data_IF_312380166074
#
_entry.id   IF_312380166074
#
_cell.length_a   1.000
_cell.length_b   1.000
_cell.length_c   1.000
_cell.angle_alpha   90.00
_cell.angle_beta   90.00
_cell.angle_gamma   90.00
#
_symmetry.space_group_name_H-M   'P 1'
#
loop_
_entity.id
_entity.type
_entity.pdbx_description
1 polymer ?
#
# COMPACT_ATOMS: atom_id res chain seq x y z
N UNK A 1 -18.53 30.40 -36.73
CA UNK A 1 -17.44 30.08 -36.55
C UNK A 1 -17.38 28.97 -35.25
N UNK A 2 -18.50 28.94 -34.30
CA UNK A 2 -18.56 28.44 -32.74
C UNK A 2 -19.11 26.84 -32.49
N UNK A 3 -18.78 25.94 -33.97
CA UNK A 3 -18.64 24.34 -33.86
C UNK A 3 -17.98 23.68 -33.45
N UNK A 4 -16.81 24.28 -33.79
CA UNK A 4 -15.26 23.50 -33.58
C UNK A 4 -14.50 23.29 -32.27
N UNK A 5 -15.27 24.26 -31.08
CA UNK A 5 -14.53 24.43 -30.04
C UNK A 5 -15.14 23.13 -29.01
N UNK A 6 -16.74 22.74 -29.26
CA UNK A 6 -17.44 21.90 -28.47
C UNK A 6 -17.38 20.52 -29.17
N UNK A 7 -16.44 20.09 -29.77
CA UNK A 7 -15.94 18.42 -30.29
C UNK A 7 -14.52 18.42 -29.74
N UNK A 8 -13.80 18.94 -29.33
CA UNK A 8 -12.55 18.90 -28.57
C UNK A 8 -12.70 18.63 -27.22
N UNK A 9 -13.36 19.41 -26.44
CA UNK A 9 -13.84 19.41 -25.31
C UNK A 9 -14.34 17.79 -24.92
N UNK A 10 -15.22 17.14 -25.71
CA UNK A 10 -16.10 16.27 -25.55
C UNK A 10 -14.90 14.93 -25.52
N UNK A 11 -13.98 14.94 -26.97
CA UNK A 11 -12.71 13.99 -27.60
C UNK A 11 -11.87 14.10 -26.31
N UNK A 12 -11.47 15.16 -25.18
CA UNK A 12 -10.55 14.90 -24.52
C UNK A 12 -10.95 14.19 -23.12
N UNK A 13 -12.21 14.90 -22.96
CA UNK A 13 -13.24 14.29 -22.01
C UNK A 13 -13.16 12.38 -21.94
N UNK A 14 -13.56 12.50 -23.13
CA UNK A 14 -13.74 10.36 -23.41
C UNK A 14 -12.15 10.02 -23.81
N UNK A 15 -11.20 10.65 -23.93
CA UNK A 15 -9.78 9.69 -23.55
C UNK A 15 -9.71 10.06 -22.42
N UNK A 16 -9.91 10.96 -21.55
CA UNK A 16 -9.88 10.91 -20.01
C UNK A 16 -10.02 9.92 -19.44
N UNK A 17 -11.58 9.40 -19.64
CA UNK A 17 -12.44 8.96 -19.34
C UNK A 17 -12.20 7.08 -19.17
N UNK A 18 -11.77 6.83 -20.40
CA UNK A 18 -11.14 5.98 -21.13
C UNK A 18 -9.21 5.55 -19.72
N UNK A 19 -8.65 6.50 -20.70
CA UNK A 19 -8.08 6.06 -20.09
C UNK A 19 -7.62 5.75 -17.97
N UNK A 20 -8.03 6.37 -17.22
CA UNK A 20 -8.94 6.24 -16.19
C UNK A 20 -9.47 4.89 -15.29
N UNK A 21 -10.41 4.45 -17.23
CA UNK A 21 -11.23 2.92 -16.83
C UNK A 21 -10.00 2.25 -17.01
N UNK A 22 -8.90 2.14 -17.92
CA UNK A 22 -8.25 1.42 -18.49
C UNK A 22 -6.98 1.18 -17.34
N UNK A 23 -7.02 1.99 -16.36
CA UNK A 23 -5.84 2.52 -15.23
C UNK A 23 -6.16 1.41 -14.29
N UNK A 24 -8.24 2.07 -14.00
CA UNK A 24 -8.35 0.88 -13.13
C UNK A 24 -8.73 -0.67 -13.29
N UNK A 25 -8.39 -0.97 -14.53
CA UNK A 25 -8.61 -2.63 -14.99
C UNK A 25 -7.13 -2.92 -14.72
N UNK A 26 -5.84 -2.57 -14.30
CA UNK A 26 -4.90 -2.42 -14.05
C UNK A 26 -4.33 -2.81 -12.68
N UNK A 27 -5.37 -2.56 -11.61
CA UNK A 27 -5.23 -2.74 -10.36
C UNK A 27 -5.81 -3.95 -9.56
N UNK A 28 -6.91 -4.70 -10.57
CA UNK A 28 -7.26 -5.63 -10.03
C UNK A 28 -6.77 -6.87 -9.92
N UNK A 29 -5.51 -7.14 -10.10
CA UNK A 29 -4.97 -8.80 -10.29
C UNK A 29 -4.00 -8.96 -8.77
N UNK A 30 -3.04 -8.37 -8.23
CA UNK A 30 -2.99 -8.78 -6.76
C UNK A 30 -3.50 -9.22 -5.92
N UNK A 31 -4.20 -10.98 -6.47
CA UNK A 31 -4.65 -11.75 -5.08
C UNK A 31 -2.99 -11.79 -4.65
N UNK A 32 -2.82 -11.07 -3.54
CA UNK A 32 -1.22 -11.36 -3.04
C UNK A 32 -2.10 -12.77 -2.38
N UNK A 33 -0.94 -13.57 -2.81
CA UNK A 33 -0.48 -14.88 -2.03
C UNK A 33 -0.07 -13.66 -1.02
N UNK A 34 -0.49 -14.37 0.48
CA UNK A 34 -0.19 -13.64 1.71
C UNK A 34 1.02 -13.90 1.95
N UNK A 35 1.92 -12.72 2.46
CA UNK A 35 3.54 -12.92 2.09
C UNK A 35 3.66 -13.58 3.31
N UNK A 36 4.59 -14.94 2.72
CA UNK A 36 5.13 -15.82 4.00
C UNK A 36 5.84 -15.28 5.31
N UNK A 37 6.10 -13.60 5.03
CA UNK A 37 7.36 -13.12 6.08
C UNK A 37 5.77 -12.80 6.90
N UNK A 38 4.71 -12.08 6.41
CA UNK A 38 3.75 -11.28 7.34
C UNK A 38 3.03 -12.56 8.05
N UNK A 39 2.65 -13.73 7.20
CA UNK A 39 2.39 -14.66 8.05
C UNK A 39 2.95 -15.71 9.27
N UNK A 40 4.07 -15.68 9.06
CA UNK A 40 5.15 -16.10 10.01
C UNK A 40 5.43 -15.09 11.00
N UNK A 41 5.04 -13.96 11.04
CA UNK A 41 5.13 -12.30 11.55
C UNK A 41 4.00 -12.48 12.80
N UNK A 42 2.55 -13.03 11.78
CA UNK A 42 1.94 -12.37 12.77
C UNK A 42 1.04 -14.10 13.51
N UNK A 43 1.88 -15.50 12.95
CA UNK A 43 1.15 -17.07 13.57
C UNK A 43 2.44 -17.48 14.66
N UNK A 44 3.21 -17.11 13.93
CA UNK A 44 4.62 -18.13 14.15
C UNK A 44 5.42 -17.28 15.36
N UNK A 45 6.12 -16.29 14.91
CA UNK A 45 6.92 -14.91 16.02
C UNK A 45 7.08 -14.34 16.92
N UNK A 46 5.83 -15.11 17.91
CA UNK A 46 6.03 -15.03 18.96
C UNK A 46 6.44 -16.11 19.68
N UNK A 47 6.63 -17.16 19.59
CA UNK A 47 6.78 -18.62 19.82
C UNK A 47 8.39 -18.91 19.17
N UNK A 48 8.67 -18.75 18.16
CA UNK A 48 9.23 -19.31 16.63
C UNK A 48 10.55 -18.02 16.15
N UNK A 49 11.95 -18.46 16.46
CA UNK A 49 12.66 -17.89 15.85
C UNK A 49 13.41 -18.78 14.62
N UNK A 50 13.61 -18.09 13.68
CA UNK A 50 14.38 -18.60 12.39
C UNK A 50 15.70 -19.19 12.99
N UNK A 51 16.30 -18.25 13.53
CA UNK A 51 17.66 -19.47 13.60
C UNK A 51 18.15 -19.68 15.02
N UNK A 52 17.15 -19.37 15.81
CA UNK A 52 17.92 -19.31 17.21
C UNK A 52 16.15 -20.13 17.87
N UNK A 53 16.10 -20.74 18.98
CA UNK A 53 15.69 -21.83 19.75
C UNK A 53 15.09 -20.20 20.91
N UNK A 54 13.79 -20.08 21.26
CA UNK A 54 12.67 -19.41 21.75
C UNK A 54 11.89 -20.05 22.43
N UNK A 55 10.54 -19.49 22.90
CA UNK A 55 9.87 -20.80 23.66
C UNK A 55 9.24 -22.02 23.04
N UNK A 56 9.50 -22.14 21.43
CA UNK A 56 9.46 -23.47 20.40
C UNK A 56 11.22 -23.17 19.93
N UNK A 57 11.35 -24.22 19.30
CA UNK A 57 12.58 -24.62 18.19
C UNK A 57 12.81 -23.65 17.17
N UNK A 58 13.81 -22.89 17.08
CA UNK A 58 14.54 -23.08 16.03
C UNK A 58 13.92 -23.44 14.63
N UNK A 59 13.09 -22.71 13.35
CA UNK A 59 12.51 -22.79 12.35
C UNK A 59 13.57 -23.40 11.63
N UNK A 60 14.75 -23.11 10.94
CA UNK A 60 15.81 -23.18 10.27
C UNK A 60 15.38 -24.73 9.70
N UNK A 61 15.23 -25.17 8.30
CA UNK A 61 15.38 -26.60 8.10
C UNK A 61 14.67 -27.04 8.73
N UNK A 62 13.69 -27.07 8.92
CA UNK A 62 12.20 -27.53 9.91
C UNK A 62 11.65 -29.04 8.98
N UNK A 63 11.76 -28.27 7.75
CA UNK A 63 10.92 -29.65 6.94
C UNK A 63 11.92 -31.06 6.76
N UNK A 64 13.12 -30.33 6.23
CA UNK A 64 14.30 -31.94 6.87
C UNK A 64 14.12 -32.08 7.64
N UNK A 65 13.52 -32.33 8.72
CA UNK A 65 13.29 -32.97 10.10
C UNK A 65 11.87 -33.96 10.35
N UNK A 66 10.89 -33.60 9.68
CA UNK A 66 10.07 -34.19 9.59
C UNK A 66 9.68 -35.04 8.68
N UNK A 67 9.48 -36.47 8.58
CA UNK A 67 9.34 -37.45 7.58
C UNK A 67 9.05 -37.00 6.33
N UNK A 68 7.40 -36.33 6.33
CA UNK A 68 7.07 -36.00 4.98
C UNK A 68 6.13 -34.51 5.27
N UNK A 69 6.00 -34.05 4.75
CA UNK A 69 5.24 -32.82 4.27
C UNK A 69 4.22 -32.37 5.20
N UNK A 70 3.33 -33.25 4.88
CA UNK A 70 1.75 -33.60 5.26
C UNK A 70 1.72 -33.81 6.76
N UNK A 71 2.76 -34.45 7.47
CA UNK A 71 2.98 -34.68 9.13
C UNK A 71 3.22 -32.87 9.41
N UNK A 72 4.04 -32.66 8.90
CA UNK A 72 4.68 -31.48 9.28
C UNK A 72 3.02 -30.16 9.32
N UNK A 73 2.34 -30.28 8.17
CA UNK A 73 1.11 -29.50 8.08
C UNK A 73 0.33 -30.01 9.12
N UNK A 74 0.02 -31.15 9.27
CA UNK A 74 -0.93 -31.59 10.74
C UNK A 74 -0.25 -31.32 11.53
N UNK A 75 0.67 -31.24 12.06
CA UNK A 75 1.47 -30.70 13.22
C UNK A 75 1.16 -29.09 13.42
N UNK A 76 1.52 -28.80 12.09
CA UNK A 76 1.17 -27.14 12.50
C UNK A 76 -0.29 -26.55 12.43
N UNK A 77 -1.07 -27.29 12.23
CA UNK A 77 -2.74 -27.01 12.03
C UNK A 77 -3.64 -27.40 13.38
N UNK A 78 -2.95 -29.06 14.26
CA UNK A 78 -3.04 -28.96 15.37
C UNK A 78 -2.19 -29.98 16.12
N UNK A 79 -1.19 -29.80 16.99
CA UNK A 79 -0.17 -30.50 17.71
C UNK A 79 -0.88 -31.25 18.67
N UNK A 80 -1.77 -30.60 19.28
CA UNK A 80 -2.16 -31.70 20.56
C UNK A 80 -3.27 -32.86 20.07
N UNK A 81 -3.64 -32.96 18.77
CA UNK A 81 -4.40 -34.14 18.13
C UNK A 81 -3.29 -34.65 16.97
N UNK A 82 -2.54 -33.87 16.64
CA UNK A 82 -1.10 -35.62 16.18
C UNK A 82 -0.24 -35.90 16.97
N UNK A 83 0.17 -35.04 18.53
CA UNK A 83 0.73 -35.96 19.62
C UNK A 83 -0.34 -37.25 19.64
N UNK A 84 -1.65 -37.60 19.40
CA UNK A 84 -2.33 -38.52 20.05
C UNK A 84 -2.11 -39.69 18.82
N UNK A 85 -1.67 -38.97 17.74
CA UNK A 85 -1.03 -40.72 16.59
C UNK A 85 -0.05 -41.55 17.00
N UNK A 86 0.54 -40.96 18.47
CA UNK A 86 1.63 -41.57 18.23
C UNK A 86 2.86 -41.62 17.51
N UNK A 87 3.21 -40.69 17.20
CA UNK A 87 4.10 -40.04 16.35
C UNK A 87 5.45 -39.79 17.08
N UNK A 88 6.86 -40.38 17.04
CA UNK A 88 7.93 -40.54 17.51
C UNK A 88 8.45 -39.24 17.81
N UNK A 89 8.82 -38.59 16.63
CA UNK A 89 9.42 -37.06 16.54
C UNK A 89 8.25 -36.19 16.76
N UNK A 90 7.04 -36.25 16.70
CA UNK A 90 6.01 -35.05 17.65
C UNK A 90 6.51 -35.01 19.14
N UNK A 91 6.41 -36.41 19.86
CA UNK A 91 6.35 -37.08 20.69
C UNK A 91 8.10 -36.59 21.55
N UNK A 92 8.96 -36.80 20.87
CA UNK A 92 9.86 -36.56 21.03
C UNK A 92 10.34 -35.08 21.34
N UNK A 93 10.01 -34.23 20.59
CA UNK A 93 9.49 -32.73 20.54
C UNK A 93 9.02 -32.09 21.36
N UNK A 94 7.66 -32.35 22.01
CA UNK A 94 7.02 -32.10 22.98
C UNK A 94 7.54 -32.45 24.27
N UNK A 95 7.86 -33.26 24.50
CA UNK A 95 8.76 -33.60 26.03
C UNK A 95 9.85 -32.59 25.88
N UNK A 96 10.84 -32.41 25.17
CA UNK A 96 12.09 -31.58 24.98
C UNK A 96 12.02 -30.36 25.20
N UNK A 97 10.61 -29.78 24.75
CA UNK A 97 10.23 -28.13 24.86
C UNK A 97 9.34 -28.22 26.56
N UNK A 98 9.48 -28.99 27.65
CA UNK A 98 8.71 -29.15 29.13
C UNK A 98 7.06 -29.35 28.64
N UNK A 99 6.82 -30.20 27.30
CA UNK A 99 5.19 -30.34 27.12
C UNK A 99 4.88 -29.25 26.98
N UNK A 100 5.47 -28.35 26.39
CA UNK A 100 4.90 -26.56 26.27
C UNK A 100 3.80 -26.86 24.59
N UNK A 101 2.80 -26.90 25.03
CA UNK A 101 1.64 -26.69 23.61
C UNK A 101 1.70 -25.54 22.52
N UNK A 102 1.92 -26.18 21.40
CA UNK A 102 2.15 -25.28 19.91
C UNK A 102 0.51 -24.71 20.38
N UNK A 103 0.08 -23.49 19.87
CA UNK A 103 -0.96 -22.83 19.16
C UNK A 103 -1.27 -23.43 17.84
N UNK A 104 -2.79 -23.59 17.93
CA UNK A 104 -3.34 -24.34 16.96
C UNK A 104 -3.83 -23.83 15.43
N UNK A 105 -3.58 -23.88 14.68
CA UNK A 105 -3.78 -23.21 13.16
C UNK A 105 -5.00 -24.02 12.57
N UNK A 106 -6.30 -24.32 12.61
CA UNK A 106 -6.75 -25.40 11.95
C UNK A 106 -7.15 -24.18 10.56
N UNK A 107 -7.26 -22.98 10.42
CA UNK A 107 -7.76 -22.30 9.29
C UNK A 107 -6.22 -22.23 7.82
N UNK A 108 -5.45 -22.06 8.53
CA UNK A 108 -4.16 -22.04 7.74
C UNK A 108 -4.04 -22.73 6.35
N UNK A 109 -4.33 -22.63 5.49
CA UNK A 109 -4.11 -23.47 4.12
C UNK A 109 -3.17 -24.10 4.10
N UNK A 110 -2.53 -25.26 3.02
CA UNK A 110 -1.60 -25.66 2.57
C UNK A 110 -0.27 -24.54 2.20
N UNK A 111 -0.92 -23.97 1.16
CA UNK A 111 -0.11 -22.76 0.63
C UNK A 111 0.35 -21.44 1.17
N UNK A 112 -0.10 -21.10 1.96
CA UNK A 112 0.04 -20.26 3.60
C UNK A 112 1.05 -21.15 4.37
N UNK A 113 0.98 -22.20 4.56
CA UNK A 113 2.07 -23.47 5.59
C UNK A 113 2.91 -22.83 4.44
N UNK A 114 3.22 -23.58 3.20
CA UNK A 114 4.61 -23.79 1.84
C UNK A 114 5.07 -21.81 1.73
N UNK A 115 4.38 -20.69 1.71
CA UNK A 115 4.93 -19.45 1.79
C UNK A 115 5.44 -19.32 3.27
N UNK A 116 4.88 -19.65 4.30
CA UNK A 116 5.36 -19.53 5.63
C UNK A 116 6.57 -20.48 5.63
N UNK A 117 7.23 -21.16 5.07
CA UNK A 117 8.21 -22.32 5.09
C UNK A 117 9.37 -21.56 4.06
N UNK A 118 8.56 -21.35 3.33
CA UNK A 118 9.58 -20.43 2.16
C UNK A 118 10.32 -19.32 2.29
N UNK A 119 9.57 -18.55 3.30
CA UNK A 119 9.79 -17.86 4.01
C UNK A 119 11.12 -17.91 4.97
N UNK A 120 10.91 -18.42 5.84
CA UNK A 120 11.89 -19.20 6.75
C UNK A 120 13.12 -20.06 6.10
N UNK A 121 12.96 -20.83 5.19
CA UNK A 121 14.04 -21.29 4.41
C UNK A 121 14.93 -20.06 3.25
N UNK A 122 14.39 -18.56 3.03
CA UNK A 122 15.07 -17.34 2.68
C UNK A 122 15.74 -16.74 3.59
N UNK A 123 15.34 -16.68 5.19
CA UNK A 123 16.33 -15.85 5.82
C UNK A 123 17.53 -16.52 5.92
N UNK A 124 18.89 -15.60 5.64
CA UNK A 124 20.05 -16.00 5.91
C UNK A 124 20.15 -15.91 7.57
N UNK A 125 21.13 -17.15 7.45
CA UNK A 125 22.14 -17.53 8.93
C UNK A 125 22.54 -16.32 9.05
N UNK A 126 22.86 -16.01 10.46
CA UNK A 126 23.46 -14.59 11.14
C UNK A 126 24.59 -15.47 11.34
N UNK A 127 25.42 -14.29 10.38
CA UNK A 127 26.81 -14.01 9.63
C UNK A 127 27.34 -14.90 8.15
N UNK A 128 26.23 -14.79 7.77
CA UNK A 128 26.28 -15.66 6.46
C UNK A 128 26.08 -14.44 5.70
N UNK A 129 27.02 -13.70 5.02
CA UNK A 129 26.60 -13.25 3.72
C UNK A 129 26.42 -13.26 2.69
N UNK A 130 25.08 -12.89 2.49
CA UNK A 130 24.06 -13.08 1.39
C UNK A 130 24.78 -13.18 -0.18
N UNK A 131 24.60 -14.31 -1.19
CA UNK A 131 25.27 -14.07 -2.15
C UNK A 131 24.42 -13.37 -3.10
N UNK A 132 25.26 -12.09 -3.28
CA UNK A 132 24.63 -11.09 -4.53
C UNK A 132 23.92 -9.85 -3.87
N UNK A 133 25.07 -8.54 -2.89
CA UNK A 133 25.09 -7.72 -3.07
C UNK A 133 23.77 -6.85 -2.83
N UNK A 134 23.68 -6.08 -1.55
CA UNK A 134 23.63 -4.61 -1.76
C UNK A 134 23.61 -4.42 0.01
N UNK A 135 24.18 -3.17 -0.12
CA UNK A 135 24.42 -3.17 1.78
C UNK A 135 23.67 -3.29 2.66
N UNK A 136 23.90 -3.72 3.73
CA UNK A 136 23.38 -3.37 5.35
C UNK A 136 22.93 -2.02 5.56
N UNK A 137 21.89 -1.90 5.88
CA UNK A 137 21.62 -0.62 6.62
C UNK A 137 20.18 0.30 6.43
N UNK A 138 19.30 -0.69 5.99
CA UNK A 138 17.94 0.47 5.86
C UNK A 138 17.03 -0.83 6.76
N UNK A 139 16.46 0.31 8.01
CA UNK A 139 15.69 -0.69 8.37
C UNK A 139 14.45 -0.94 7.67
N UNK A 140 13.53 -2.11 7.96
CA UNK A 140 12.65 -2.92 7.25
C UNK A 140 11.73 -1.81 6.46
N UNK A 141 12.71 -1.29 5.59
CA UNK A 141 10.92 -1.05 4.72
C UNK A 141 9.58 -1.54 4.56
N UNK A 142 8.72 -1.15 5.39
CA UNK A 142 7.43 -1.47 5.48
C UNK A 142 6.67 -1.68 3.95
N UNK A 143 6.43 -2.80 3.36
CA UNK A 143 6.05 -2.68 2.04
C UNK A 143 4.54 -1.55 1.60
N UNK A 144 4.87 -0.53 2.07
CA UNK A 144 3.71 0.32 1.94
C UNK A 144 4.85 1.65 1.41
N UNK A 145 6.35 1.01 0.65
CA UNK A 145 6.64 2.13 -0.09
C UNK A 145 5.86 2.41 -1.83
N UNK A 146 5.48 1.52 -1.99
CA UNK A 146 4.35 1.84 -3.20
C UNK A 146 3.18 2.40 -2.97
N UNK A 147 2.56 1.89 -2.02
CA UNK A 147 1.70 2.87 -1.31
C UNK A 147 1.79 4.57 -1.11
N UNK A 148 3.02 4.69 -0.37
CA UNK A 148 3.12 6.12 -0.13
C UNK A 148 3.77 6.57 -1.91
N UNK A 149 4.00 6.20 -2.69
CA UNK A 149 4.89 6.46 -3.85
C UNK A 149 3.37 7.03 -4.83
N UNK A 150 2.44 5.47 -4.89
CA UNK A 150 1.13 6.42 -4.82
C UNK A 150 0.19 7.44 -4.58
N UNK A 151 0.25 7.89 -3.06
CA UNK A 151 -0.22 8.65 -2.90
C UNK A 151 0.42 9.85 -2.92
N UNK A 152 1.90 9.94 -2.87
CA UNK A 152 2.32 10.91 -3.33
C UNK A 152 2.06 11.47 -4.85
N UNK A 153 1.96 10.53 -5.87
CA UNK A 153 1.29 10.48 -7.21
C UNK A 153 -0.18 11.35 -7.18
N UNK A 154 -0.81 10.62 -6.60
CA UNK A 154 -2.00 11.24 -6.51
C UNK A 154 -2.32 12.82 -6.05
N UNK A 155 -1.29 12.84 -4.92
CA UNK A 155 -1.43 14.31 -4.30
C UNK A 155 -0.60 15.58 -5.01
N UNK A 156 -0.04 15.27 -6.09
CA UNK A 156 0.89 15.97 -7.39
C UNK A 156 0.19 15.89 -8.07
N UNK A 157 -0.97 15.29 -8.68
CA UNK A 157 -1.95 15.31 -9.78
C UNK A 157 -3.16 16.45 -9.12
N UNK A 158 -3.31 16.04 -7.71
CA UNK A 158 -4.65 17.52 -7.13
C UNK A 158 -3.87 18.57 -6.80
N UNK A 159 -2.48 18.48 -6.50
CA UNK A 159 -1.89 20.22 -6.47
C UNK A 159 -2.04 20.67 -7.97
N UNK A 160 -1.64 20.19 -8.59
CA UNK A 160 -1.26 20.71 -10.22
C UNK A 160 -3.28 20.73 -10.85
N UNK A 161 -4.29 20.35 -10.85
CA UNK A 161 -5.63 20.39 -10.84
C UNK A 161 -5.99 21.97 -10.11
N UNK A 162 -5.11 21.99 -8.49
CA UNK A 162 -6.19 23.00 -7.78
C UNK A 162 -5.30 24.26 -8.32
N UNK A 163 -3.92 23.93 -8.93
CA UNK A 163 -3.26 25.25 -9.36
C UNK A 163 -4.16 25.78 -10.55
N UNK A 164 -4.16 24.89 -11.38
CA UNK A 164 -4.77 25.00 -12.78
C UNK A 164 -6.04 26.12 -12.59
N UNK A 165 -6.97 25.37 -11.55
CA UNK A 165 -8.13 25.98 -11.14
C UNK A 165 -8.14 27.05 -10.78
N UNK A 166 -7.22 27.53 -9.63
CA UNK A 166 -6.80 29.16 -9.26
C UNK A 166 -6.43 29.61 -10.38
N UNK A 167 -5.46 29.51 -11.39
CA UNK A 167 -5.20 30.01 -12.32
C UNK A 167 -6.49 31.02 -13.23
N UNK A 168 -7.36 30.02 -13.77
CA UNK A 168 -8.34 29.88 -14.42
C UNK A 168 -9.73 30.79 -13.23
N UNK A 169 -9.66 31.04 -12.24
CA UNK A 169 -10.29 31.75 -10.77
C UNK A 169 -9.62 33.02 -11.14
N UNK A 170 -8.26 33.45 -10.91
CA UNK A 170 -7.54 34.81 -11.37
C UNK A 170 -8.17 35.40 -12.94
N UNK A 171 -7.98 34.20 -13.60
CA UNK A 171 -8.80 34.95 -15.17
C UNK A 171 -10.03 35.36 -15.40
N UNK A 172 -10.86 34.58 -14.21
CA UNK A 172 -11.98 35.24 -14.28
C UNK A 172 -12.09 36.23 -13.27
N UNK A 173 -11.35 36.51 -12.76
CA UNK A 173 -11.51 38.07 -11.26
C UNK A 173 -11.11 38.82 -12.54
N UNK A 174 -9.71 38.78 -13.06
CA UNK A 174 -9.20 39.58 -14.13
C UNK A 174 -10.40 40.50 -15.25
N UNK A 175 -11.20 39.16 -16.12
CA UNK A 175 -12.12 39.35 -16.83
C UNK A 175 -13.41 40.45 -16.31
N UNK A 176 -13.90 40.15 -14.80
CA UNK A 176 -15.03 41.26 -13.85
C UNK A 176 -14.22 42.35 -13.32
N UNK A 177 -13.35 42.53 -13.43
CA UNK A 177 -12.36 43.60 -13.06
C UNK A 177 -12.65 44.36 -14.00
N UNK A 178 -11.94 43.91 -15.44
CA UNK A 178 -12.36 45.21 -16.92
C UNK A 178 -13.60 45.39 -16.91
N UNK A 179 -14.43 44.74 -16.25
CA UNK A 179 -16.11 44.53 -16.47
C UNK A 179 -16.77 45.81 -15.43
N UNK A 180 -16.25 46.42 -15.44
CA UNK A 180 -17.00 47.96 -14.16
C UNK A 180 -17.89 48.77 -15.04
N UNK A 181 -18.97 48.04 -15.41
CA UNK A 181 -20.10 48.61 -15.81
C UNK A 181 -19.74 50.28 -15.66
N UNK A 182 -19.39 50.76 -16.53
CA UNK A 182 -19.22 52.63 -16.69
C UNK A 182 -21.05 52.85 -16.42
N UNK A 183 -21.17 52.84 -14.94
CA UNK A 183 -21.66 53.94 -14.22
C UNK A 183 -22.61 54.79 -14.81
N UNK A 184 -23.57 54.91 -15.89
CA UNK A 184 -23.74 56.20 -16.44
C UNK A 184 -24.02 57.48 -15.83
N UNK A 185 -23.61 57.84 -15.19
CA UNK A 185 -23.68 59.09 -14.22
C UNK A 185 -24.57 59.88 -15.01
N UNK A 186 -25.73 60.26 -14.65
CA UNK A 186 -26.24 61.49 -15.51
C UNK A 186 -25.80 62.74 -15.35
N UNK A 187 -25.25 63.00 -16.84
CA UNK A 187 -24.54 64.35 -16.86
C UNK A 187 -24.55 65.29 -16.25
N UNK A 188 -25.65 65.53 -15.63
CA UNK A 188 -25.98 66.68 -14.45
C UNK A 188 -25.16 66.74 -13.35
N UNK A 189 -24.47 65.22 -12.69
CA UNK A 189 -24.00 65.38 -11.78
C UNK A 189 -22.17 66.10 -12.13
N UNK A 190 -21.60 65.89 -13.57
CA UNK A 190 -20.91 66.11 -13.97
C UNK A 190 -20.83 67.97 -13.81
N UNK A 191 -21.83 68.38 -14.31
CA UNK A 191 -22.18 69.83 -14.32
C UNK A 191 -22.07 70.44 -12.85
N UNK A 192 -21.93 69.66 -11.47
CA UNK A 192 -21.89 70.47 -10.49
C UNK A 192 -20.51 70.07 -9.93
N UNK A 193 -19.55 69.81 -10.66
CA UNK A 193 -18.12 69.94 -10.44
C UNK A 193 -17.82 70.83 -11.25
N UNK A 194 -17.90 71.16 -12.39
CA UNK A 194 -17.52 71.92 -13.09
C UNK A 194 -17.47 73.54 -12.50
N UNK A 195 -18.73 73.51 -11.74
CA UNK A 195 -19.19 75.07 -11.38
C UNK A 195 -18.74 75.26 -10.32
N UNK A 196 -17.98 74.34 -9.50
CA UNK A 196 -17.11 75.00 -8.45
C UNK A 196 -15.73 74.78 -8.34
N UNK A 197 -15.25 74.21 -9.42
CA UNK A 197 -13.74 74.73 -9.84
C UNK A 197 -13.37 76.32 -10.36
N UNK A 198 -14.53 76.79 -10.92
CA UNK A 198 -14.69 78.02 -11.45
C UNK A 198 -14.75 79.43 -10.27
N UNK A 199 -14.30 78.89 -9.27
CA UNK A 199 -14.29 80.06 -8.29
C UNK A 199 -13.16 80.23 -7.33
N UNK A 200 -12.19 79.74 -8.01
CA UNK A 200 -10.60 80.34 -6.84
C UNK A 200 -10.11 81.24 -8.10
#
# INVERSE_FOLDING_TARGET
>A
MTSFRSNTSRIVKNCFLSAVFLLGLLVTNTVTAQDGKTLFNTNCASCHQVHKNSTGPALAGVEGRWETKEKLYSWIRNSAAFLKTGDAYANKLYLEYNKTAMNQFPNLKDEEIDAILKYVASVPAPGAAAPGGAAAGAPAEDDNSLLFGILSLILAVVALILLQVNANLKKLADTREGQTPEVDVPFWRNKRKAIFLDQE
#
